data_IF_314925111010
#
_entry.id   IF_314925111010
#
_cell.length_a   1.000
_cell.length_b   1.000
_cell.length_c   1.000
_cell.angle_alpha   90.00
_cell.angle_beta   90.00
_cell.angle_gamma   90.00
#
_symmetry.space_group_name_H-M   'P 1'
#
loop_
_entity.id
_entity.type
_entity.pdbx_description
1 polymer ?
#
# COMPACT_ATOMS: atom_id res chain seq x y z
N UNK A 1 18.84 5.01 -18.61
CA UNK A 1 17.47 5.08 -18.30
C UNK A 1 17.04 3.21 -18.10
N UNK A 2 16.52 3.50 -17.22
CA UNK A 2 15.58 2.04 -16.88
C UNK A 2 14.43 1.94 -18.04
N UNK A 3 14.16 0.99 -18.64
CA UNK A 3 13.34 0.68 -19.62
C UNK A 3 11.83 0.76 -19.14
N UNK A 4 10.89 1.97 -19.80
CA UNK A 4 9.86 2.19 -19.56
C UNK A 4 8.74 1.23 -18.77
N UNK A 5 9.00 -0.18 -19.30
CA UNK A 5 7.97 -0.79 -19.21
C UNK A 5 7.77 -1.79 -17.92
N UNK A 6 9.28 -1.63 -17.59
CA UNK A 6 9.44 -2.45 -15.65
C UNK A 6 8.70 -1.21 -15.12
N UNK A 7 9.10 0.09 -15.29
CA UNK A 7 8.70 1.14 -14.42
C UNK A 7 7.18 0.86 -14.17
N UNK A 8 6.42 0.55 -14.96
CA UNK A 8 4.94 0.39 -15.36
C UNK A 8 4.17 -0.78 -14.77
N UNK A 9 5.17 -1.96 -14.40
CA UNK A 9 4.77 -3.33 -14.34
C UNK A 9 4.41 -3.11 -12.39
N UNK A 10 5.84 -2.84 -12.12
CA UNK A 10 5.43 -2.51 -10.31
C UNK A 10 4.06 -1.57 -10.20
N UNK A 11 3.77 -0.49 -10.89
CA UNK A 11 2.67 0.16 -10.78
C UNK A 11 1.37 -0.37 -10.90
N UNK A 12 1.18 -1.51 -11.76
CA UNK A 12 0.10 -1.99 -12.26
C UNK A 12 -0.26 -2.60 -11.32
N UNK A 13 1.02 -3.65 -11.06
CA UNK A 13 0.58 -4.94 -10.01
C UNK A 13 0.19 -3.96 -9.00
N UNK A 14 0.91 -3.14 -7.84
CA UNK A 14 0.75 -2.45 -6.90
C UNK A 14 -0.69 -1.90 -6.90
N UNK A 15 -0.96 -1.13 -7.58
CA UNK A 15 -2.31 -0.74 -7.85
C UNK A 15 -3.60 -2.05 -8.08
N UNK A 16 -3.46 -2.85 -8.49
CA UNK A 16 -4.34 -3.46 -8.38
C UNK A 16 -4.52 -4.71 -6.86
N UNK A 17 -3.19 -4.72 -6.50
CA UNK A 17 -3.18 -5.10 -4.90
C UNK A 17 -3.64 -3.81 -4.50
N UNK A 18 -3.92 -3.10 -3.92
CA UNK A 18 -4.21 -1.70 -3.51
C UNK A 18 -5.62 -1.85 -3.52
N UNK A 19 -6.28 -1.73 -5.01
CA UNK A 19 -7.81 -1.88 -5.38
C UNK A 19 -8.43 -3.23 -4.90
N UNK A 20 -7.78 -4.54 -4.66
CA UNK A 20 -8.42 -5.63 -4.05
C UNK A 20 -8.39 -5.93 -3.12
N UNK A 21 -7.35 -5.37 -1.91
CA UNK A 21 -6.81 -5.67 -0.70
C UNK A 21 -7.13 -4.79 0.36
N UNK A 22 -6.73 -3.61 -0.33
CA UNK A 22 -6.33 -2.26 0.60
C UNK A 22 -7.86 -1.47 0.75
N UNK A 23 -8.24 -1.12 -0.49
CA UNK A 23 -9.42 -0.62 -0.57
C UNK A 23 -10.37 -0.81 0.30
N UNK A 24 -10.96 -2.23 -0.09
CA UNK A 24 -12.02 -3.18 0.42
C UNK A 24 -11.46 -3.23 2.21
N UNK A 25 -10.52 -3.02 2.34
CA UNK A 25 -9.86 -3.27 3.78
C UNK A 25 -10.89 -2.31 4.56
N UNK A 26 -10.17 -0.78 4.01
CA UNK A 26 -10.28 0.39 4.54
C UNK A 26 -11.87 0.39 4.30
N UNK A 27 -12.13 0.44 3.31
CA UNK A 27 -14.09 0.45 3.43
C UNK A 27 -14.72 -0.61 4.52
N UNK A 28 -14.08 -1.59 4.55
CA UNK A 28 -14.71 -2.45 5.81
C UNK A 28 -14.31 -1.63 7.20
N UNK A 29 -13.71 -1.19 7.48
CA UNK A 29 -12.74 -0.38 8.75
C UNK A 29 -13.81 0.99 8.87
N UNK A 30 -14.20 1.70 7.86
CA UNK A 30 -15.05 2.66 7.66
C UNK A 30 -16.67 2.22 8.34
N UNK A 31 -17.05 1.19 7.78
CA UNK A 31 -19.07 0.94 8.22
C UNK A 31 -18.34 0.28 10.16
N UNK A 32 -17.15 0.35 10.46
CA UNK A 32 -17.02 -0.74 11.74
C UNK A 32 -16.80 -2.18 11.65
N UNK A 33 -16.70 -2.56 10.37
CA UNK A 33 -16.00 -4.38 10.19
C UNK A 33 -14.87 -4.47 10.68
N UNK A 34 -14.54 -4.84 11.59
CA UNK A 34 -13.20 -4.75 12.06
C UNK A 34 -12.76 -6.32 11.41
N UNK A 35 -11.69 -6.32 10.62
CA UNK A 35 -11.61 -7.83 9.96
C UNK A 35 -9.93 -8.19 11.17
N UNK A 36 -9.65 -9.27 11.22
CA UNK A 36 -9.20 -10.12 12.22
C UNK A 36 -7.79 -9.74 12.50
N UNK A 37 -7.87 -8.78 13.27
CA UNK A 37 -6.91 -7.54 13.68
C UNK A 37 -5.45 -8.07 13.18
N UNK A 38 -5.14 -7.26 12.63
CA UNK A 38 -3.76 -7.17 11.57
C UNK A 38 -2.77 -6.39 12.67
N UNK A 39 -3.58 -5.67 13.33
CA UNK A 39 -2.41 -5.55 14.57
C UNK A 39 -4.24 -5.57 15.83
N UNK A 40 -3.48 -6.00 17.36
CA UNK A 40 -4.52 -5.34 18.38
C UNK A 40 -4.33 -4.03 18.60
N UNK A 41 -5.16 -2.86 18.77
CA UNK A 41 -5.32 -1.60 19.18
C UNK A 41 -5.06 -0.81 18.17
N UNK A 42 -5.14 -1.14 16.93
CA UNK A 42 -5.53 0.07 16.04
C UNK A 42 -6.86 1.13 15.90
N UNK A 43 -7.66 -0.40 15.97
CA UNK A 43 -8.94 0.22 15.94
C UNK A 43 -9.75 0.68 17.46
N UNK A 44 -9.33 -0.07 19.02
CA UNK A 44 -9.82 0.08 20.10
C UNK A 44 -9.99 1.64 19.94
N UNK A 45 -9.83 2.95 18.89
CA UNK A 45 -10.00 3.93 19.57
C UNK A 45 -10.37 4.89 18.08
N UNK A 46 -10.07 4.11 17.25
CA UNK A 46 -10.82 5.23 16.26
C UNK A 46 -11.53 4.31 15.09
N UNK A 47 -11.88 3.53 15.46
CA UNK A 47 -12.76 2.67 14.55
C UNK A 47 -13.94 3.10 15.52
N UNK A 48 -14.07 3.54 16.59
CA UNK A 48 -15.70 3.36 17.25
C UNK A 48 -15.56 4.85 17.23
N UNK A 49 -14.99 5.80 16.74
CA UNK A 49 -15.99 6.91 16.66
C UNK A 49 -16.12 7.34 15.31
N UNK A 50 -17.41 8.48 14.76
CA UNK A 50 -17.52 8.76 13.64
C UNK A 50 -16.44 9.54 12.65
N UNK A 51 -15.83 9.89 13.45
CA UNK A 51 -14.16 10.87 13.16
C UNK A 51 -13.47 9.83 12.20
N UNK A 52 -12.95 8.39 13.03
CA UNK A 52 -12.50 7.50 12.46
C UNK A 52 -12.85 6.90 11.66
N UNK A 53 -13.91 6.47 11.50
CA UNK A 53 -14.69 5.83 10.21
C UNK A 53 -14.87 6.52 9.12
N UNK A 54 -14.71 8.07 8.98
CA UNK A 54 -14.53 9.35 8.23
C UNK A 54 -13.46 9.03 7.89
N UNK A 55 -12.38 9.15 8.51
CA UNK A 55 -10.96 9.03 8.08
C UNK A 55 -10.33 7.69 7.51
N UNK A 56 -11.33 6.39 7.86
CA UNK A 56 -11.18 5.38 6.99
C UNK A 56 -11.63 5.21 5.85
N UNK A 57 -12.66 6.12 5.73
CA UNK A 57 -13.12 6.33 4.10
C UNK A 57 -12.50 7.26 3.19
N UNK A 58 -11.88 8.30 3.65
CA UNK A 58 -11.35 9.15 3.47
C UNK A 58 -10.28 8.55 2.94
N UNK A 59 -9.34 7.63 3.30
CA UNK A 59 -8.13 6.82 3.02
C UNK A 59 -8.36 5.51 1.95
N UNK A 60 -9.80 4.98 1.84
CA UNK A 60 -10.11 4.06 0.89
C UNK A 60 -10.44 5.17 -0.61
N UNK A 61 -10.85 6.16 -0.39
CA UNK A 61 -11.15 7.09 -1.61
C UNK A 61 -9.59 7.74 -2.10
N UNK A 62 -8.47 8.02 -1.11
CA UNK A 62 -7.29 8.27 -1.20
C UNK A 62 -6.67 6.47 -1.89
N UNK A 63 -6.85 5.94 -1.86
CA UNK A 63 -6.09 4.87 -1.90
C UNK A 63 -6.64 4.19 -3.33
N UNK A 64 -7.96 4.71 -3.51
CA UNK A 64 -8.93 3.99 -4.55
C UNK A 64 -8.11 4.88 -6.12
N UNK A 65 -8.54 6.52 -5.83
CA UNK A 65 -7.75 7.07 -6.78
C UNK A 65 -6.28 6.96 -7.14
N UNK A 66 -5.34 6.98 -6.03
CA UNK A 66 -3.64 6.35 -5.98
C UNK A 66 -3.77 5.60 -7.23
N UNK A 67 -4.29 4.18 -6.64
CA UNK A 67 -4.22 2.96 -7.04
C UNK A 67 -5.18 2.88 -8.89
N UNK A 68 -6.14 3.91 -9.08
CA UNK A 68 -5.95 3.84 -10.44
C UNK A 68 -5.55 5.12 -11.60
N UNK A 69 -4.63 5.55 -10.81
CA UNK A 69 -3.62 6.47 -11.67
C UNK A 69 -2.65 5.51 -11.94
N UNK A 70 -2.01 4.42 -10.92
CA UNK A 70 -0.80 3.64 -11.13
C UNK A 70 -1.70 2.89 -12.24
N UNK A 71 -3.06 2.24 -12.39
CA UNK A 71 -3.03 1.36 -13.69
C UNK A 71 -3.61 2.08 -15.03
N UNK A 72 -3.72 3.80 -14.66
CA UNK A 72 -3.81 4.17 -15.86
C UNK A 72 -1.78 4.78 -16.42
N UNK A 73 -1.11 4.22 -15.37
CA UNK A 73 0.57 4.58 -15.83
C UNK A 73 0.32 6.39 -15.91
N UNK A 74 -0.32 6.77 -15.16
CA UNK A 74 -0.12 8.33 -14.81
C UNK A 74 0.74 8.86 -13.74
N UNK A 75 0.28 7.75 -13.00
CA UNK A 75 1.98 8.36 -11.34
C UNK A 75 3.18 8.36 -11.73
N UNK A 76 3.57 9.29 -11.49
CA UNK A 76 5.46 9.35 -11.54
C UNK A 76 5.76 8.46 -10.77
N UNK A 77 7.03 7.49 -11.71
CA UNK A 77 7.69 6.71 -10.41
C UNK A 77 8.49 7.39 -9.09
N UNK A 78 8.96 7.95 -9.28
CA UNK A 78 9.38 9.26 -8.12
C UNK A 78 8.29 9.48 -6.84
N UNK A 79 6.98 9.87 -7.20
CA UNK A 79 6.34 9.98 -6.77
C UNK A 79 5.78 8.99 -6.09
N UNK A 80 5.42 7.77 -6.65
CA UNK A 80 5.08 6.24 -6.32
C UNK A 80 6.42 5.79 -5.29
N UNK A 81 7.49 5.83 -5.38
CA UNK A 81 8.91 5.40 -4.85
C UNK A 81 8.73 6.24 -3.14
N UNK A 82 8.57 7.38 -3.33
CA UNK A 82 8.80 8.67 -2.10
C UNK A 82 7.25 8.17 -0.93
N UNK A 83 5.74 8.51 -1.93
CA UNK A 83 5.34 8.21 -1.00
C UNK A 83 5.17 6.47 0.13
N UNK A 84 5.90 6.10 -0.97
CA UNK A 84 6.13 4.22 -0.22
C UNK A 84 7.19 4.60 0.58
N UNK A 85 8.46 5.28 0.93
CA UNK A 85 9.17 5.24 1.41
C UNK A 85 8.56 5.73 3.11
N UNK A 86 7.86 7.08 3.12
CA UNK A 86 6.93 7.21 4.30
C UNK A 86 6.08 5.87 4.65
N UNK A 87 5.40 5.32 3.77
CA UNK A 87 4.67 4.38 3.98
C UNK A 87 5.28 3.15 4.77
N UNK A 88 6.50 3.01 4.48
CA UNK A 88 7.13 1.70 5.20
C UNK A 88 7.44 2.09 6.57
N UNK A 89 8.34 3.23 6.63
CA UNK A 89 8.49 3.82 8.19
C UNK A 89 7.27 3.66 9.04
N UNK A 90 5.85 4.60 8.33
CA UNK A 90 4.93 3.91 9.25
C UNK A 90 4.92 2.46 9.59
N UNK A 91 4.77 1.79 8.22
CA UNK A 91 4.43 0.10 8.55
C UNK A 91 5.40 -0.23 9.27
N UNK A 92 6.49 -0.06 9.43
CA UNK A 92 7.04 -0.69 10.50
C UNK A 92 7.10 -0.43 11.71
N UNK A 93 6.84 0.55 12.00
CA UNK A 93 6.49 1.09 13.56
C UNK A 93 4.97 0.08 13.74
N UNK A 94 4.61 0.04 12.99
CA UNK A 94 3.21 -0.87 13.14
C UNK A 94 3.34 -2.02 13.55
N UNK A 95 4.38 -2.57 12.64
CA UNK A 95 4.81 -4.28 12.64
C UNK A 95 5.24 -4.84 14.08
N UNK A 96 5.88 -3.88 14.68
CA UNK A 96 6.38 -3.78 15.83
C UNK A 96 5.84 -4.49 16.70
N UNK A 97 4.48 -4.20 16.89
CA UNK A 97 2.88 -4.04 17.87
C UNK A 97 2.12 -5.05 17.34
N UNK A 98 2.33 -5.75 15.88
CA UNK A 98 1.48 -6.43 14.86
C UNK A 98 1.09 -8.12 15.44
N UNK A 99 0.06 -8.42 15.39
CA UNK A 99 -0.08 -10.22 15.31
C UNK A 99 0.61 -10.47 13.97
N UNK A 100 1.36 -11.94 14.07
CA UNK A 100 1.89 -12.69 12.80
C UNK A 100 1.39 -12.73 11.52
N UNK A 101 -0.17 -12.53 11.45
CA UNK A 101 -0.60 -12.09 10.33
C UNK A 101 -0.87 -10.89 9.66
N UNK A 102 -0.65 -9.91 10.52
CA UNK A 102 -0.57 -8.33 10.84
C UNK A 102 0.74 -8.08 9.91
N UNK A 103 2.11 -8.77 10.51
CA UNK A 103 2.86 -8.32 10.02
C UNK A 103 3.17 -9.21 8.50
N UNK A 104 2.25 -10.26 8.08
CA UNK A 104 2.41 -10.60 6.62
C UNK A 104 1.70 -9.59 5.61
N UNK A 105 0.18 -9.28 5.98
CA UNK A 105 -0.17 -8.17 5.76
C UNK A 105 0.16 -7.10 5.17
N UNK A 106 0.87 -6.76 6.32
CA UNK A 106 1.43 -5.43 5.87
C UNK A 106 3.02 -4.87 5.19
N UNK A 107 3.56 -6.26 5.20
CA UNK A 107 4.70 -7.02 4.55
C UNK A 107 4.63 -6.15 3.16
N UNK A 108 3.37 -6.07 2.53
CA UNK A 108 3.14 -6.42 1.32
C UNK A 108 3.91 -4.69 0.57
N UNK A 109 3.11 -3.61 1.39
CA UNK A 109 3.53 -2.68 1.01
C UNK A 109 5.45 -2.21 0.67
N UNK A 110 6.22 -2.47 1.76
CA UNK A 110 7.31 -3.28 1.66
C UNK A 110 7.89 -3.87 0.49
N UNK A 111 7.65 -5.04 0.15
CA UNK A 111 7.81 -5.13 -1.41
C UNK A 111 7.80 -4.70 -1.94
N UNK A 112 6.91 -3.86 -2.41
CA UNK A 112 6.38 -2.64 -3.69
C UNK A 112 7.54 -1.60 -3.36
N UNK A 113 7.46 -1.03 -2.36
CA UNK A 113 8.49 0.29 -1.84
C UNK A 113 9.96 -0.66 -2.32
N UNK A 114 10.50 -1.64 -1.89
CA UNK A 114 11.58 -2.07 -2.77
C UNK A 114 11.81 -2.43 -4.13
N UNK A 115 11.10 -2.86 -4.49
CA UNK A 115 10.61 -3.35 -5.84
C UNK A 115 10.84 -2.00 -6.79
N UNK A 116 10.27 -1.18 -6.31
CA UNK A 116 9.91 0.30 -6.49
C UNK A 116 11.46 0.92 -7.21
N UNK A 117 11.55 1.06 -6.00
CA UNK A 117 13.25 1.54 -5.30
C UNK A 117 13.65 1.03 -7.03
N UNK A 118 14.26 -0.51 -6.87
CA UNK A 118 14.75 -1.19 -7.46
C UNK A 118 14.77 -0.85 -9.19
N UNK A 119 13.66 -0.77 -9.40
CA UNK A 119 12.78 -0.08 -10.64
C UNK A 119 13.70 1.30 -10.96
N UNK A 120 13.63 2.17 -9.92
CA UNK A 120 13.90 3.36 -10.39
C UNK A 120 15.34 3.34 -10.28
N UNK A 121 16.04 3.22 -9.25
CA UNK A 121 17.63 2.96 -9.48
C UNK A 121 18.80 1.96 -10.14
N UNK A 122 18.15 1.17 -10.08
CA UNK A 122 19.25 -0.37 -10.65
C UNK A 122 17.93 -1.14 -11.51
N UNK A 123 16.87 -0.17 -12.32
CA UNK A 123 16.34 -1.64 -13.16
C UNK A 123 16.94 -2.71 -14.14
N UNK A 124 18.45 -2.80 -13.74
CA UNK A 124 19.19 -4.02 -14.38
C UNK A 124 19.53 -4.86 -13.64
N UNK A 125 19.02 -5.23 -12.29
CA UNK A 125 19.36 -5.39 -11.02
C UNK A 125 17.49 -6.88 -11.15
N UNK A 126 16.75 -6.12 -11.58
CA UNK A 126 15.17 -7.06 -11.41
C UNK A 126 14.93 -8.34 -12.71
N UNK A 127 14.72 -9.41 -11.91
CA UNK A 127 14.48 -10.72 -12.71
C UNK A 127 13.24 -9.89 -13.48
N UNK A 128 13.60 -11.25 -14.73
CA UNK A 128 12.85 -11.30 -16.14
C UNK A 128 11.41 -11.34 -15.81
N UNK A 129 10.93 -11.93 -14.24
CA UNK A 129 9.42 -11.95 -14.28
C UNK A 129 9.09 -10.72 -13.66
N UNK A 130 9.75 -9.90 -13.06
CA UNK A 130 9.64 -8.07 -12.73
C UNK A 130 9.69 -7.19 -13.68
N UNK A 131 10.09 -7.48 -14.81
CA UNK A 131 9.91 -6.46 -16.10
C UNK A 131 8.66 -6.48 -16.70
#
# INVERSE_FOLDING_TARGET
SVPRNIMVSVQIAHGWIALVAFVPYFLLAAIGVELPSFAPGLLNGYSASDTGSLMWFFMAIYLACAAYLELQGKMPIDVFCYAHYALSAAVVYYQLSATTLGILFWSVPQVFAIWGTIAMFRGDLLPKAMV
#
